data_IF_726021852453
#
_entry.id   IF_726021852453
#
_cell.length_a   1.000
_cell.length_b   1.000
_cell.length_c   1.000
_cell.angle_alpha   90.00
_cell.angle_beta   90.00
_cell.angle_gamma   90.00
#
_symmetry.space_group_name_H-M   'P 1'
#
loop_
_entity.id
_entity.type
_entity.pdbx_description
1 polymer ?
#
# COMPACT_ATOMS: atom_id res chain seq x y z
N UNK A 1 35.77 17.80 5.44
CA UNK A 1 34.91 17.98 4.17
C UNK A 1 34.66 16.46 3.99
N UNK A 2 33.32 16.45 4.32
CA UNK A 2 32.50 15.19 4.45
C UNK A 2 32.39 14.83 2.90
N UNK A 3 33.04 13.14 2.67
CA UNK A 3 32.91 12.44 1.51
C UNK A 3 31.73 12.31 1.44
N UNK A 4 30.45 12.85 0.72
CA UNK A 4 29.24 12.34 -0.40
C UNK A 4 29.56 10.85 -1.45
N UNK A 5 29.48 10.00 -0.17
CA UNK A 5 29.25 8.42 -1.07
C UNK A 5 28.33 8.52 -1.88
N UNK A 6 28.99 8.13 -3.06
CA UNK A 6 27.81 8.07 -4.13
C UNK A 6 27.13 6.92 -3.67
N UNK A 7 25.75 7.95 -3.36
CA UNK A 7 24.72 6.78 -3.12
C UNK A 7 24.70 4.83 -3.64
N UNK A 8 24.83 3.90 -3.10
CA UNK A 8 24.42 2.92 -3.89
C UNK A 8 22.95 2.67 -4.53
N UNK A 9 22.73 2.65 -5.87
CA UNK A 9 21.34 2.27 -6.97
C UNK A 9 20.24 2.10 -6.09
N UNK A 10 20.97 1.30 -5.22
CA UNK A 10 19.86 0.69 -4.49
C UNK A 10 18.92 1.00 -3.38
N UNK A 11 19.88 2.06 -2.88
CA UNK A 11 19.46 3.63 -1.91
C UNK A 11 18.76 4.47 -2.56
N UNK A 12 19.12 5.00 -4.15
CA UNK A 12 18.28 5.77 -5.11
C UNK A 12 17.02 5.29 -5.86
N UNK A 13 16.95 3.41 -5.67
CA UNK A 13 15.42 3.46 -5.69
C UNK A 13 14.28 3.36 -4.60
N UNK A 14 15.01 3.13 -3.15
CA UNK A 14 13.94 3.15 -2.18
C UNK A 14 13.83 4.31 -2.17
N UNK A 15 14.62 5.41 -2.33
CA UNK A 15 13.89 6.70 -2.08
C UNK A 15 13.54 7.25 -2.99
N UNK A 16 13.20 6.84 -4.32
CA UNK A 16 12.45 7.21 -5.21
C UNK A 16 10.57 6.13 -4.90
N UNK A 17 10.79 4.97 -4.81
CA UNK A 17 9.63 4.49 -3.88
C UNK A 17 9.02 5.45 -3.16
N UNK A 18 9.58 5.93 -2.27
CA UNK A 18 9.76 6.65 -0.91
C UNK A 18 8.97 7.72 -1.34
N UNK A 19 9.20 8.07 -2.46
CA UNK A 19 8.47 9.59 -2.63
C UNK A 19 7.52 9.15 -3.41
N UNK A 20 7.38 8.05 -3.78
CA UNK A 20 5.87 7.69 -4.49
C UNK A 20 5.03 7.14 -3.64
N UNK A 21 5.31 6.49 -2.50
CA UNK A 21 4.63 6.33 -1.53
C UNK A 21 3.87 7.51 -0.60
N UNK A 22 4.61 9.12 -0.68
CA UNK A 22 4.64 10.30 0.02
C UNK A 22 3.40 11.26 -1.18
N UNK A 23 3.37 11.17 -2.49
CA UNK A 23 2.32 11.52 -3.23
C UNK A 23 1.13 10.56 -3.07
N UNK A 24 1.08 9.28 -3.00
CA UNK A 24 0.16 8.55 -2.62
C UNK A 24 -0.70 8.98 -1.42
N UNK A 25 0.24 9.34 -0.47
CA UNK A 25 -0.16 9.68 0.81
C UNK A 25 -0.51 11.56 0.66
N UNK A 26 -0.25 12.04 0.06
CA UNK A 26 -0.78 13.65 -0.16
C UNK A 26 -2.07 13.25 -1.30
N UNK A 27 -2.23 12.42 -1.76
CA UNK A 27 -3.80 12.17 -2.66
C UNK A 27 -4.48 11.35 -2.03
N UNK A 28 -4.11 10.65 -1.13
CA UNK A 28 -4.96 10.22 0.13
C UNK A 28 -5.84 11.75 0.53
N UNK A 29 -4.34 12.44 1.36
CA UNK A 29 -5.64 13.35 2.31
C UNK A 29 -6.19 14.62 1.10
N UNK A 30 -5.61 14.95 -0.26
CA UNK A 30 -6.56 15.48 -1.23
C UNK A 30 -8.14 14.46 -1.14
N UNK A 31 -8.15 13.26 -1.75
CA UNK A 31 -9.43 12.94 -1.57
C UNK A 31 -10.42 13.01 -0.60
N UNK A 32 -9.70 12.91 0.79
CA UNK A 32 -10.65 12.71 1.95
C UNK A 32 -10.92 14.26 1.96
N UNK A 33 -10.20 15.46 1.21
CA UNK A 33 -10.75 16.46 1.65
C UNK A 33 -11.77 17.62 0.64
N UNK A 34 -12.06 16.91 -0.74
CA UNK A 34 -12.83 16.43 -1.95
C UNK A 34 -13.86 15.71 -1.91
N UNK A 35 -13.27 14.81 -1.62
CA UNK A 35 -14.49 13.59 -1.91
C UNK A 35 -15.38 13.15 -0.60
N UNK A 36 -16.68 13.03 -0.75
CA UNK A 36 -17.86 13.34 0.64
C UNK A 36 -18.65 12.17 0.50
N UNK A 37 -18.11 11.32 0.98
CA UNK A 37 -19.13 9.88 1.24
C UNK A 37 -18.57 8.74 0.40
N UNK A 38 -19.59 7.47 -0.06
CA UNK A 38 -18.87 6.22 -0.18
C UNK A 38 -17.82 6.59 -1.57
N UNK A 39 -17.75 7.23 -2.22
CA UNK A 39 -16.61 7.58 -3.40
C UNK A 39 -15.64 7.99 -3.05
N UNK A 40 -15.29 8.47 -1.41
CA UNK A 40 -14.07 8.81 -0.57
C UNK A 40 -13.30 7.68 -0.11
N UNK A 41 -14.38 6.72 0.62
CA UNK A 41 -14.17 5.80 0.76
C UNK A 41 -13.55 4.06 -0.24
N UNK A 42 -14.03 4.39 -1.44
CA UNK A 42 -13.47 3.26 -2.66
C UNK A 42 -11.89 3.92 -3.44
N UNK A 43 -12.12 5.14 -3.12
CA UNK A 43 -10.65 6.11 -3.58
C UNK A 43 -9.71 6.11 -2.61
N UNK A 44 -10.21 5.89 -1.20
CA UNK A 44 -9.20 5.52 -0.08
C UNK A 44 -8.80 4.38 0.06
N UNK A 45 -9.64 3.61 -0.04
CA UNK A 45 -9.28 1.98 0.01
C UNK A 45 -8.41 1.31 -1.56
N UNK A 46 -8.73 2.16 -2.72
CA UNK A 46 -8.06 1.57 -3.98
C UNK A 46 -6.41 2.20 -3.57
N UNK A 47 -6.32 3.74 -2.89
CA UNK A 47 -4.69 4.70 -3.11
C UNK A 47 -3.98 3.68 -1.59
N UNK A 48 -4.92 3.10 -0.50
CA UNK A 48 -4.51 2.30 0.47
C UNK A 48 -3.37 0.86 -0.51
N UNK A 49 -4.60 -0.26 -0.92
CA UNK A 49 -3.99 -1.46 -1.74
C UNK A 49 -2.66 -0.90 -2.37
N UNK A 50 -3.02 0.44 -2.88
CA UNK A 50 -1.78 0.57 -4.27
C UNK A 50 -0.52 0.95 -3.34
N UNK A 51 -0.57 1.73 -1.71
CA UNK A 51 0.69 2.13 -0.93
C UNK A 51 1.24 0.19 -0.31
N UNK A 52 -0.08 -0.23 0.07
CA UNK A 52 0.47 -1.89 0.35
C UNK A 52 1.40 -2.63 -0.62
N UNK A 53 1.08 -2.45 -1.57
CA UNK A 53 2.23 -3.43 -2.62
C UNK A 53 3.09 -2.89 -3.30
N UNK A 54 2.90 -1.13 -3.25
CA UNK A 54 4.11 -0.57 -2.98
C UNK A 54 5.75 -1.12 -1.39
N UNK A 55 5.05 -1.35 -0.68
CA UNK A 55 5.33 -1.79 0.77
C UNK A 55 5.73 -2.99 0.97
N UNK A 56 4.95 -4.14 0.13
CA UNK A 56 5.32 -5.40 0.45
C UNK A 56 6.54 -5.52 -1.06
N UNK A 57 6.43 -4.87 -1.53
CA UNK A 57 7.37 -5.34 -2.85
C UNK A 57 8.68 -4.83 -2.65
N UNK A 58 8.94 -3.61 -2.31
CA UNK A 58 9.98 -3.03 -2.30
C UNK A 58 10.81 -2.90 -0.47
N UNK A 59 9.90 -2.62 -0.05
CA UNK A 59 10.29 -2.54 1.81
C UNK A 59 10.14 -3.83 2.57
N UNK A 60 9.33 -4.41 2.49
CA UNK A 60 9.69 -5.85 3.32
C UNK A 60 10.10 -6.86 2.55
N UNK A 61 11.34 -7.20 1.62
CA UNK A 61 12.19 -7.25 1.51
C UNK A 61 11.75 -9.41 0.92
N UNK A 62 10.74 -9.42 0.50
CA UNK A 62 10.14 -10.85 0.45
C UNK A 62 10.19 -11.47 -0.64
N UNK A 63 10.70 -11.06 -1.54
CA UNK A 63 11.70 -11.26 -2.65
C UNK A 63 12.29 -12.69 -2.14
N UNK A 64 13.90 -12.10 -1.10
CA UNK A 64 14.80 -12.72 -0.83
C UNK A 64 14.31 -13.50 0.42
N UNK A 65 13.24 -13.72 1.04
CA UNK A 65 12.87 -14.83 2.35
C UNK A 65 12.36 -15.97 1.72
N UNK A 66 12.43 -16.83 2.48
CA UNK A 66 11.85 -18.38 2.44
C UNK A 66 10.59 -18.28 1.90
N UNK A 67 10.25 -19.45 0.98
CA UNK A 67 8.78 -19.11 0.20
C UNK A 67 7.61 -19.68 1.33
N UNK A 68 7.96 -19.95 2.24
CA UNK A 68 6.81 -19.79 3.20
C UNK A 68 6.88 -18.89 4.04
N UNK A 69 6.66 -17.71 4.01
CA UNK A 69 7.06 -16.25 4.43
C UNK A 69 6.38 -15.68 3.31
N UNK A 70 6.29 -15.87 2.11
CA UNK A 70 6.09 -15.41 0.69
C UNK A 70 4.24 -15.90 0.99
N UNK A 71 3.67 -17.13 1.50
CA UNK A 71 2.83 -17.72 1.15
C UNK A 71 1.81 -17.13 2.87
N UNK A 72 2.34 -16.85 3.74
CA UNK A 72 1.99 -16.60 4.76
C UNK A 72 1.24 -15.31 4.51
N UNK A 73 2.24 -14.28 4.17
CA UNK A 73 1.86 -12.95 3.39
C UNK A 73 0.58 -12.72 2.33
N UNK A 74 1.06 -13.91 1.27
CA UNK A 74 -0.42 -13.60 0.33
C UNK A 74 -1.48 -14.16 0.92
N UNK A 75 -1.14 -14.93 2.08
CA UNK A 75 -3.05 -15.46 2.65
C UNK A 75 -3.27 -14.51 3.87
N UNK A 76 -2.40 -13.23 4.40
CA UNK A 76 -2.64 -12.23 5.00
C UNK A 76 -3.63 -11.27 3.80
N UNK A 77 -3.22 -11.40 3.04
CA UNK A 77 -3.84 -10.30 1.78
C UNK A 77 -5.08 -10.88 1.48
N UNK A 78 -5.01 -12.68 1.16
CA UNK A 78 -6.37 -12.75 0.79
C UNK A 78 -7.54 -12.68 2.18
N UNK A 79 -7.01 -12.94 2.95
CA UNK A 79 -7.51 -13.03 4.47
C UNK A 79 -8.35 -12.10 4.66
N UNK A 80 -7.60 -10.71 4.70
CA UNK A 80 -8.15 -9.17 4.47
C UNK A 80 -9.22 -9.03 3.15
N UNK A 81 -8.96 -9.42 1.96
CA UNK A 81 -9.96 -9.06 0.84
C UNK A 81 -11.18 -10.44 1.06
N UNK A 82 -10.98 -11.41 1.88
CA UNK A 82 -12.39 -11.30 2.25
C UNK A 82 -13.28 -11.04 3.20
N UNK A 83 -12.58 -10.66 4.66
CA UNK A 83 -13.50 -9.36 5.72
C UNK A 83 -13.46 -8.44 4.53
N UNK A 84 -13.21 -7.72 3.24
CA UNK A 84 -13.52 -6.50 3.18
C UNK A 84 -14.82 -6.79 2.23
N UNK A 85 -14.83 -8.05 1.71
CA UNK A 85 -15.83 -8.28 0.68
C UNK A 85 -16.88 -8.58 1.11
N UNK A 86 -16.80 -9.52 2.84
CA UNK A 86 -18.20 -9.65 3.62
C UNK A 86 -18.96 -8.34 4.07
N UNK A 87 -17.46 -7.42 4.59
CA UNK A 87 -17.75 -6.16 5.04
C UNK A 87 -19.19 -5.66 3.92
N UNK A 88 -18.40 -4.88 2.85
CA UNK A 88 -19.31 -4.54 1.97
C UNK A 88 -20.30 -5.62 1.53
N UNK A 89 -20.65 -6.62 1.42
CA UNK A 89 -21.72 -7.51 1.43
C UNK A 89 -22.53 -7.08 2.01
N UNK A 90 -22.63 -7.10 3.50
CA UNK A 90 -22.87 -6.34 4.71
C UNK A 90 -24.16 -4.98 4.39
N UNK A 91 -23.00 -3.80 4.18
CA UNK A 91 -23.84 -2.98 3.90
C UNK A 91 -24.37 -2.59 2.92
N UNK A 92 -24.42 -3.51 1.83
CA UNK A 92 -25.30 -3.48 0.46
C UNK A 92 -26.17 -4.37 0.80
N UNK A 93 -26.53 -4.95 1.76
CA UNK A 93 -27.92 -5.85 1.92
C UNK A 93 -29.02 -5.30 3.22
N UNK A 94 -28.15 -4.18 3.52
CA UNK A 94 -28.76 -3.49 4.55
C UNK A 94 -29.92 -3.04 4.48
N UNK A 95 -30.31 -2.46 2.88
CA UNK A 95 -31.40 -1.58 2.62
C UNK A 95 -33.25 -2.58 2.38
#
# INVERSE_FOLDING_TARGET
>A
MTRMSSLPASALRLGLVWLVLLTLLALTVGASLVLTGPESLAAGLGIACAKAVLIYWFFMGLRRENGLLRLFAVGAGAWLLILGLLTATDYATRF
#
